data_IF_999675725232
#
_entry.id   IF_999675725232
#
_cell.length_a   1.000
_cell.length_b   1.000
_cell.length_c   1.000
_cell.angle_alpha   90.00
_cell.angle_beta   90.00
_cell.angle_gamma   90.00
#
_symmetry.space_group_name_H-M   'P 1'
#
loop_
_entity.id
_entity.type
_entity.pdbx_description
1 polymer ?
#
# COMPACT_ATOMS: atom_id res chain seq x y z
N UNK A 1 -6.53 -45.75 -10.75
CA UNK A 1 -6.94 -44.23 -10.90
C UNK A 1 -7.40 -43.75 -9.29
N UNK A 2 -6.69 -42.81 -9.29
CA UNK A 2 -6.86 -41.85 -7.95
C UNK A 2 -8.02 -40.88 -7.75
N UNK A 3 -8.64 -41.50 -6.58
CA UNK A 3 -9.78 -40.64 -6.33
C UNK A 3 -9.62 -39.40 -6.08
N UNK A 4 -10.41 -38.17 -6.29
CA UNK A 4 -9.83 -37.06 -5.67
C UNK A 4 -10.03 -36.87 -4.52
N UNK A 5 -9.65 -35.95 -3.53
CA UNK A 5 -9.86 -35.27 -2.51
C UNK A 5 -10.85 -34.36 -2.32
N UNK A 6 -11.99 -35.21 -1.39
CA UNK A 6 -13.09 -34.34 -1.39
C UNK A 6 -12.75 -33.26 0.53
N UNK A 7 -12.67 -32.28 0.06
CA UNK A 7 -12.79 -31.41 1.41
C UNK A 7 -14.33 -30.92 1.97
N UNK A 8 -14.40 -31.31 3.17
CA UNK A 8 -15.58 -31.24 3.64
C UNK A 8 -15.52 -29.81 4.59
N UNK A 9 -16.38 -29.22 5.36
CA UNK A 9 -16.17 -27.82 6.13
C UNK A 9 -17.61 -27.74 6.27
N UNK A 10 -17.34 -28.11 7.57
CA UNK A 10 -18.68 -28.22 8.95
C UNK A 10 -18.37 -26.76 9.83
N UNK A 11 -19.77 -26.26 9.12
CA UNK A 11 -20.21 -24.95 9.95
C UNK A 11 -21.07 -24.84 10.99
N UNK A 12 -20.86 -24.31 12.09
CA UNK A 12 -21.69 -24.60 13.26
C UNK A 12 -22.76 -23.37 12.92
N UNK A 13 -23.79 -23.38 13.12
CA UNK A 13 -24.94 -22.02 13.42
C UNK A 13 -25.81 -22.51 14.33
N UNK A 14 -25.40 -20.87 15.47
CA UNK A 14 -25.86 -20.89 16.74
C UNK A 14 -26.62 -19.25 16.39
N UNK A 15 -28.02 -19.92 17.46
CA UNK A 15 -28.76 -18.50 17.43
C UNK A 15 -28.21 -17.84 18.55
N UNK A 16 -27.95 -16.45 18.65
CA UNK A 16 -26.89 -15.56 19.77
C UNK A 16 -28.11 -14.57 20.68
N UNK A 17 -29.37 -14.98 19.79
CA UNK A 17 -30.69 -13.77 20.73
C UNK A 17 -31.17 -14.93 21.53
N UNK A 18 -31.78 -14.16 22.51
CA UNK A 18 -33.03 -14.67 23.88
C UNK A 18 -34.17 -15.22 23.23
N UNK A 19 -34.65 -15.31 21.73
CA UNK A 19 -35.66 -15.64 21.72
C UNK A 19 -35.64 -16.37 20.29
N UNK A 20 -36.83 -17.04 19.67
CA UNK A 20 -37.21 -18.59 19.41
C UNK A 20 -36.85 -17.22 17.71
N UNK A 21 -36.47 -17.91 16.69
CA UNK A 21 -35.94 -17.19 15.15
C UNK A 21 -36.85 -18.77 14.30
N UNK A 22 -37.21 -18.05 13.92
CA UNK A 22 -38.53 -19.29 12.73
C UNK A 22 -37.40 -18.69 11.18
N UNK A 23 -37.28 -19.78 10.55
CA UNK A 23 -36.44 -19.73 9.26
C UNK A 23 -37.29 -20.38 8.33
N UNK A 24 -37.49 -19.37 7.23
CA UNK A 24 -38.35 -20.01 6.52
C UNK A 24 -37.65 -20.76 5.68
N UNK A 25 -38.03 -22.13 4.56
CA UNK A 25 -37.53 -22.79 3.73
C UNK A 25 -37.07 -21.64 2.63
N UNK A 26 -35.78 -22.41 2.23
CA UNK A 26 -35.09 -21.89 1.54
C UNK A 26 -34.60 -20.35 1.42
N UNK A 27 -34.66 -20.10 3.11
CA UNK A 27 -33.18 -18.53 3.53
C UNK A 27 -32.38 -18.61 3.65
N UNK A 28 -31.38 -18.23 2.62
CA UNK A 28 -29.77 -18.44 2.24
C UNK A 28 -29.61 -18.03 3.78
N UNK A 29 -28.88 -18.65 4.82
CA UNK A 29 -28.05 -18.32 6.05
C UNK A 29 -26.52 -17.37 5.67
N UNK A 30 -26.15 -17.85 4.66
CA UNK A 30 -24.78 -17.30 4.05
C UNK A 30 -24.31 -17.76 2.77
N UNK A 31 -23.29 -17.45 2.57
CA UNK A 31 -22.03 -17.96 1.29
C UNK A 31 -20.57 -18.10 1.55
N UNK A 32 -20.11 -19.53 1.42
CA UNK A 32 -19.12 -19.96 1.19
C UNK A 32 -18.16 -19.75 0.13
N UNK A 33 -16.95 -19.36 0.20
CA UNK A 33 -15.80 -19.18 -0.83
C UNK A 33 -14.74 -19.65 -0.52
N UNK A 34 -14.16 -19.99 -1.90
CA UNK A 34 -13.27 -21.04 -1.26
C UNK A 34 -12.14 -19.81 -2.13
N UNK A 35 -11.10 -18.92 -1.00
CA UNK A 35 -9.91 -18.69 -1.19
C UNK A 35 -9.07 -19.26 -0.88
N UNK A 36 -8.56 -18.96 -2.18
CA UNK A 36 -7.01 -19.58 -2.91
C UNK A 36 -5.65 -18.96 -2.32
N UNK A 37 -5.70 -17.90 -1.81
CA UNK A 37 -4.16 -17.09 -1.08
C UNK A 37 -4.93 -15.41 -0.34
N UNK A 38 -4.45 -15.29 1.00
CA UNK A 38 -5.50 -13.90 1.32
C UNK A 38 -3.77 -13.51 1.24
N UNK A 39 -3.80 -12.07 0.51
CA UNK A 39 -2.73 -11.22 0.37
C UNK A 39 -3.04 -9.67 1.17
N UNK A 40 -1.81 -10.13 2.18
CA UNK A 40 -2.06 -8.69 2.94
C UNK A 40 -1.74 -7.16 1.59
N UNK A 41 -3.09 -6.45 1.70
CA UNK A 41 -2.96 -5.05 1.66
C UNK A 41 -3.22 -5.30 -0.17
N UNK A 42 -4.08 -4.37 -0.49
CA UNK A 42 -5.04 -3.99 -1.88
C UNK A 42 -4.08 -3.13 -2.61
N UNK A 43 -3.39 -3.76 -3.26
CA UNK A 43 -3.02 -2.48 -4.38
C UNK A 43 -4.13 -2.36 -5.67
N UNK A 44 -5.08 -1.64 -5.52
CA UNK A 44 -5.57 -1.14 -7.06
C UNK A 44 -4.47 -0.57 -7.75
N UNK A 45 -4.81 -1.48 -9.05
CA UNK A 45 -3.52 -1.53 -9.83
C UNK A 45 -4.83 -0.64 -11.06
N UNK A 46 -5.06 0.45 -11.19
CA UNK A 46 -5.20 0.96 -12.28
C UNK A 46 -5.13 0.27 -13.71
N UNK A 47 -6.29 -0.34 -14.47
CA UNK A 47 -5.88 -1.20 -15.51
C UNK A 47 -5.66 0.50 -16.56
N UNK A 48 -4.16 0.55 -17.43
CA UNK A 48 -4.06 0.83 -18.38
C UNK A 48 -3.85 -0.02 -19.53
N UNK A 49 -4.53 -0.25 -20.49
CA UNK A 49 -4.60 -0.90 -22.12
C UNK A 49 -3.16 -0.08 -22.57
N UNK A 50 -2.23 -0.86 -23.00
CA UNK A 50 -1.95 -0.67 -24.19
C UNK A 50 -0.93 -1.33 -24.59
N UNK A 51 -0.64 -2.86 -25.27
CA UNK A 51 0.78 -2.84 -26.49
C UNK A 51 1.63 -3.18 -26.31
N UNK A 52 2.28 -4.41 -26.35
CA UNK A 52 3.53 -4.77 -26.95
C UNK A 52 4.36 -4.04 -27.48
N UNK A 53 5.33 -4.15 -27.05
CA UNK A 53 6.43 -3.80 -28.52
C UNK A 53 8.46 -4.12 -27.32
N UNK A 54 8.58 -5.49 -27.82
CA UNK A 54 9.58 -6.43 -27.71
C UNK A 54 10.72 -5.15 -28.31
N UNK A 55 11.57 -5.22 -27.18
CA UNK A 55 13.03 -5.15 -27.55
C UNK A 55 13.93 -5.62 -26.99
N UNK A 56 15.18 -6.70 -27.49
CA UNK A 56 16.04 -7.61 -26.98
C UNK A 56 17.66 -6.38 -26.70
N UNK A 57 17.98 -7.02 -25.67
CA UNK A 57 19.40 -6.77 -25.31
C UNK A 57 20.66 -5.97 -26.11
N UNK A 58 21.11 -4.68 -25.36
CA UNK A 58 23.01 -5.44 -25.10
C UNK A 58 23.63 -4.27 -24.20
N UNK A 59 24.09 -5.38 -23.34
CA UNK A 59 25.02 -4.47 -22.30
C UNK A 59 26.54 -3.52 -22.73
N UNK A 60 26.94 -2.55 -22.48
CA UNK A 60 28.09 -1.93 -22.36
C UNK A 60 27.82 -1.10 -20.58
N UNK A 61 29.01 -1.61 -20.03
CA UNK A 61 29.72 -0.73 -18.99
C UNK A 61 29.89 0.31 -19.12
N UNK A 62 29.59 1.82 -17.94
CA UNK A 62 30.76 2.53 -17.65
C UNK A 62 30.02 3.95 -17.93
N UNK A 63 29.53 4.60 -16.94
CA UNK A 63 30.11 6.14 -16.14
C UNK A 63 29.50 6.24 -15.23
N UNK A 64 30.08 6.71 -13.56
CA UNK A 64 29.17 7.80 -12.52
C UNK A 64 29.00 9.10 -12.93
N UNK A 65 28.11 9.72 -12.77
CA UNK A 65 27.96 10.58 -12.25
C UNK A 65 26.41 11.44 -11.70
N UNK A 66 26.66 11.75 -10.85
CA UNK A 66 25.48 12.62 -9.86
C UNK A 66 24.29 12.79 -10.39
N UNK A 67 23.07 12.59 -9.87
CA UNK A 67 22.02 13.58 -9.44
C UNK A 67 21.48 13.01 -7.84
N UNK A 68 22.14 14.00 -7.33
CA UNK A 68 21.15 14.83 -6.09
C UNK A 68 20.45 16.18 -6.60
N UNK A 69 19.77 16.31 -6.03
CA UNK A 69 18.93 17.38 -6.41
C UNK A 69 17.25 17.79 -7.73
N UNK A 70 16.58 16.75 -7.08
CA UNK A 70 15.24 17.01 -7.26
C UNK A 70 14.49 16.85 -5.63
N UNK A 71 14.82 18.66 -5.23
CA UNK A 71 14.16 19.02 -3.99
C UNK A 71 12.72 19.13 -4.54
N UNK A 72 11.61 17.58 -4.94
CA UNK A 72 9.78 18.32 -4.93
C UNK A 72 9.63 20.17 -3.86
N UNK A 73 10.47 20.38 -4.58
CA UNK A 73 9.30 22.13 -4.07
C UNK A 73 8.18 21.64 -4.90
N UNK A 74 7.23 21.10 -4.75
CA UNK A 74 5.76 21.39 -4.81
C UNK A 74 5.33 21.90 -3.93
N UNK A 75 5.57 23.34 -3.92
CA UNK A 75 5.45 24.52 -3.34
C UNK A 75 4.90 25.42 -4.47
N UNK A 76 3.78 25.48 -4.54
CA UNK A 76 2.27 26.47 -5.53
C UNK A 76 1.62 25.87 -6.27
N UNK A 77 0.51 25.42 -5.80
CA UNK A 77 -0.44 25.08 -6.32
C UNK A 77 -1.89 25.31 -5.40
N UNK A 78 -2.29 25.95 -5.26
CA UNK A 78 -3.56 27.08 -4.71
C UNK A 78 -3.77 25.62 -3.11
N UNK A 79 -2.86 25.73 -2.51
CA UNK A 79 -3.61 24.74 -1.42
C UNK A 79 -4.11 25.06 -0.31
N UNK A 80 -4.87 26.48 -0.46
CA UNK A 80 -5.47 27.13 0.85
C UNK A 80 -6.95 26.51 0.75
N UNK A 81 -7.24 25.61 -0.72
CA UNK A 81 -8.75 24.82 -0.70
C UNK A 81 -8.89 23.76 -0.43
N UNK A 82 -7.78 23.07 -0.32
CA UNK A 82 -8.18 21.66 0.39
C UNK A 82 -8.98 21.47 1.93
N UNK A 83 -10.47 20.61 1.41
CA UNK A 83 -11.03 20.57 2.34
C UNK A 83 -11.31 19.25 2.64
N UNK A 84 -10.91 18.25 3.40
CA UNK A 84 -11.13 16.66 3.81
C UNK A 84 -12.84 16.55 4.00
N UNK A 85 -13.31 15.31 2.69
CA UNK A 85 -14.57 15.47 2.70
C UNK A 85 -15.18 14.58 4.39
N UNK A 86 -15.51 15.87 4.65
CA UNK A 86 -16.49 15.09 6.44
C UNK A 86 -18.13 15.49 5.78
N UNK A 87 -18.67 14.34 6.31
CA UNK A 87 -20.17 14.97 6.86
C UNK A 87 -20.57 16.55 7.76
N UNK A 88 -21.17 16.90 7.38
CA UNK A 88 -21.28 18.35 7.74
C UNK A 88 -23.22 18.62 7.69
N UNK A 89 -23.70 17.67 7.33
CA UNK A 89 -25.45 17.72 7.25
C UNK A 89 -26.07 17.72 8.81
N UNK A 90 -25.26 17.12 9.67
CA UNK A 90 -25.84 17.48 11.58
C UNK A 90 -25.90 18.41 11.83
N UNK A 91 -25.17 19.91 11.39
CA UNK A 91 -24.56 20.97 12.19
C UNK A 91 -25.37 21.74 12.08
N UNK A 92 -25.38 22.60 12.87
CA UNK A 92 -25.97 24.21 12.59
C UNK A 92 -24.99 25.09 11.52
N UNK A 93 -25.69 26.29 10.75
CA UNK A 93 -25.14 26.85 10.43
C UNK A 93 -23.51 27.55 10.83
N UNK A 94 -23.66 27.78 11.90
CA UNK A 94 -22.16 28.57 12.74
C UNK A 94 -21.34 27.39 13.50
N UNK A 95 -21.98 26.36 13.66
CA UNK A 95 -21.06 25.44 13.65
C UNK A 95 -20.28 24.73 12.41
N UNK A 96 -20.76 24.87 11.29
CA UNK A 96 -20.23 24.55 10.07
C UNK A 96 -19.32 25.24 9.66
N UNK A 97 -19.31 26.77 9.97
CA UNK A 97 -18.56 27.62 9.58
C UNK A 97 -17.45 27.23 10.39
N UNK A 98 -17.21 27.42 11.97
CA UNK A 98 -16.20 27.38 12.49
C UNK A 98 -15.30 25.54 11.96
N UNK A 99 -16.14 24.57 11.96
CA UNK A 99 -15.59 23.64 11.44
C UNK A 99 -14.71 24.12 10.37
N UNK A 100 -15.59 24.38 9.17
CA UNK A 100 -14.56 24.39 8.12
C UNK A 100 -13.70 25.72 8.19
N UNK A 101 -13.49 26.38 8.95
CA UNK A 101 -12.50 27.52 9.31
C UNK A 101 -11.64 26.36 9.92
N UNK A 102 -12.23 25.26 10.90
CA UNK A 102 -10.49 24.83 11.61
C UNK A 102 -9.68 23.76 10.01
N UNK A 103 -10.81 23.50 9.83
CA UNK A 103 -10.57 22.35 8.43
C UNK A 103 -9.30 22.62 7.87
N UNK A 104 -9.59 24.26 7.05
CA UNK A 104 -8.64 25.16 6.49
C UNK A 104 -7.64 25.33 7.37
N UNK A 105 -7.42 25.58 8.35
CA UNK A 105 -6.13 26.32 9.19
C UNK A 105 -5.13 24.94 9.49
N UNK A 106 -5.57 23.65 9.33
CA UNK A 106 -5.66 22.35 9.82
C UNK A 106 -4.92 21.42 8.46
N UNK A 107 -5.28 22.12 6.83
CA UNK A 107 -5.81 21.44 5.98
C UNK A 107 -4.34 20.33 5.98
N UNK A 108 -3.33 20.93 5.76
CA UNK A 108 -2.19 20.12 5.94
C UNK A 108 -1.74 18.73 7.16
N UNK A 109 -2.10 18.63 8.10
CA UNK A 109 -2.62 17.60 8.88
C UNK A 109 -3.69 16.78 8.15
N UNK A 110 -4.17 16.78 7.29
CA UNK A 110 -4.56 15.30 6.49
C UNK A 110 -4.39 15.28 5.43
N UNK A 111 -4.19 13.55 5.18
CA UNK A 111 -3.78 13.22 3.66
C UNK A 111 -4.66 13.53 2.26
N UNK A 112 -3.98 14.25 1.22
CA UNK A 112 -4.55 14.40 0.35
C UNK A 112 -5.47 13.58 -0.68
N UNK A 113 -4.50 12.50 -0.83
CA UNK A 113 -5.06 11.23 -1.00
C UNK A 113 -4.40 9.81 -0.90
N UNK A 114 -4.03 8.72 -1.26
CA UNK A 114 -4.01 7.01 -0.69
C UNK A 114 -2.09 7.03 -0.99
N UNK A 115 -1.97 8.12 -1.75
CA UNK A 115 0.15 8.37 -1.81
C UNK A 115 0.13 9.33 -1.16
N UNK A 116 -0.55 10.06 -0.04
CA UNK A 116 0.06 11.31 0.34
C UNK A 116 0.87 10.78 1.39
N UNK A 117 1.92 10.52 1.28
CA UNK A 117 2.80 10.13 2.70
C UNK A 117 3.60 11.19 3.33
N UNK A 118 3.35 11.38 4.56
CA UNK A 118 4.03 12.50 5.60
C UNK A 118 5.62 12.72 5.90
N UNK A 119 6.19 13.81 5.19
CA UNK A 119 7.89 13.59 4.97
C UNK A 119 7.83 14.54 5.92
N UNK A 120 9.09 14.66 7.02
CA UNK A 120 9.22 15.20 8.03
C UNK A 120 11.18 15.17 7.80
N UNK A 121 11.54 16.75 7.09
CA UNK A 121 12.68 16.65 6.96
C UNK A 121 14.03 16.40 8.31
N UNK A 122 13.47 17.04 9.39
CA UNK A 122 14.02 17.69 10.50
C UNK A 122 14.73 16.63 11.20
N UNK A 123 13.69 15.31 11.10
CA UNK A 123 13.99 14.36 11.66
C UNK A 123 14.73 13.19 11.23
N UNK A 124 15.93 12.95 11.20
CA UNK A 124 16.99 11.38 10.73
C UNK A 124 16.98 10.75 12.50
N UNK A 125 16.96 9.52 12.09
CA UNK A 125 17.26 7.88 12.67
C UNK A 125 18.33 7.80 12.78
N UNK A 126 18.79 7.48 13.91
CA UNK A 126 20.10 7.28 13.83
C UNK A 126 19.93 5.81 15.01
N UNK A 127 20.30 4.57 14.20
CA UNK A 127 20.13 3.30 14.56
C UNK A 127 21.59 2.76 15.29
N UNK A 128 21.54 2.97 16.56
CA UNK A 128 23.12 2.30 17.18
C UNK A 128 22.95 1.09 17.30
N UNK A 129 23.72 0.63 16.74
CA UNK A 129 24.60 -0.80 17.24
C UNK A 129 24.82 -1.58 18.38
N UNK A 130 24.70 -2.95 18.13
CA UNK A 130 25.26 -3.45 19.64
C UNK A 130 27.19 -4.08 18.89
N UNK A 131 26.53 -4.60 17.90
CA UNK A 131 28.03 -5.37 17.01
C UNK A 131 28.07 -4.28 16.00
N UNK A 132 29.53 -3.85 15.32
CA UNK A 132 29.79 -3.53 14.32
C UNK A 132 30.21 -4.34 12.90
N UNK A 133 29.98 -5.67 13.41
CA UNK A 133 30.32 -6.73 12.33
C UNK A 133 29.00 -6.67 11.10
N UNK A 134 29.33 -6.48 10.18
CA UNK A 134 28.69 -6.26 8.46
C UNK A 134 27.84 -7.84 7.94
N UNK A 135 26.53 -7.56 8.36
CA UNK A 135 25.97 -8.99 8.17
C UNK A 135 25.40 -9.47 6.57
N UNK A 136 25.80 -9.89 5.70
CA UNK A 136 25.89 -9.63 4.16
C UNK A 136 25.17 -11.28 4.21
N UNK A 137 24.10 -11.51 3.77
CA UNK A 137 23.22 -12.83 3.32
C UNK A 137 22.71 -12.57 1.56
N UNK A 138 23.04 -13.87 1.47
CA UNK A 138 22.81 -13.72 0.06
C UNK A 138 21.10 -13.45 -0.40
N UNK A 139 21.33 -13.37 -1.58
CA UNK A 139 19.95 -12.73 -2.68
C UNK A 139 18.83 -14.22 -2.66
N UNK A 140 18.00 -14.32 -1.75
CA UNK A 140 17.07 -15.45 -2.00
C UNK A 140 15.84 -14.95 -3.71
N UNK A 141 15.84 -15.57 -4.53
CA UNK A 141 15.48 -15.33 -5.57
C UNK A 141 13.81 -15.60 -5.62
N UNK A 142 13.17 -14.39 -5.88
CA UNK A 142 11.61 -14.42 -6.16
C UNK A 142 10.92 -15.10 -7.94
N UNK A 143 10.05 -15.84 -6.80
CA UNK A 143 9.65 -16.66 -8.18
C UNK A 143 9.42 -16.22 -9.25
N UNK A 144 9.68 -16.70 -10.50
CA UNK A 144 9.08 -16.07 -11.66
C UNK A 144 7.89 -15.80 -12.08
N UNK A 145 7.01 -16.24 -11.24
CA UNK A 145 5.33 -15.53 -11.56
C UNK A 145 5.66 -14.30 -10.53
N UNK A 146 5.97 -13.81 -9.40
CA UNK A 146 5.76 -12.80 -8.78
C UNK A 146 6.79 -11.71 -9.36
N UNK A 147 7.61 -12.05 -9.83
CA UNK A 147 8.96 -10.97 -10.76
C UNK A 147 7.95 -9.89 -11.03
N UNK A 148 6.64 -10.00 -11.76
CA UNK A 148 6.14 -8.66 -12.40
C UNK A 148 5.31 -7.96 -10.99
N UNK A 149 5.16 -8.09 -10.29
CA UNK A 149 4.31 -7.65 -8.82
C UNK A 149 5.20 -6.99 -8.21
N UNK A 150 6.57 -7.61 -7.84
CA UNK A 150 7.42 -7.23 -6.66
C UNK A 150 8.15 -5.76 -7.66
N UNK A 151 8.57 -6.08 -9.06
CA UNK A 151 8.88 -4.79 -9.88
C UNK A 151 8.21 -3.99 -10.38
N UNK A 152 6.84 -4.07 -9.91
CA UNK A 152 5.87 -2.62 -9.98
C UNK A 152 6.27 -2.26 -8.79
N UNK A 153 6.17 -2.74 -7.80
CA UNK A 153 6.39 -2.49 -6.57
C UNK A 153 7.82 -1.91 -5.89
N UNK A 154 8.95 -2.45 -6.37
CA UNK A 154 9.73 -1.19 -6.63
C UNK A 154 10.25 -0.42 -6.99
N UNK A 155 9.39 -0.27 -8.26
CA UNK A 155 9.53 0.86 -8.82
C UNK A 155 8.61 2.17 -8.65
N UNK A 156 7.45 1.70 -7.81
CA UNK A 156 6.75 2.79 -6.82
C UNK A 156 7.36 2.82 -5.91
N UNK A 157 8.13 2.07 -5.28
CA UNK A 157 9.36 2.55 -3.88
C UNK A 157 10.39 3.78 -4.38
N UNK A 158 10.67 3.44 -5.60
CA UNK A 158 11.41 4.46 -6.14
C UNK A 158 11.32 5.78 -6.53
N UNK A 159 10.12 5.92 -7.10
CA UNK A 159 8.57 6.87 -7.84
C UNK A 159 8.78 7.57 -6.37
N UNK A 160 8.68 7.03 -5.46
CA UNK A 160 7.94 7.62 -4.29
C UNK A 160 9.41 7.89 -3.20
N UNK A 161 10.50 7.97 -4.00
CA UNK A 161 11.90 8.11 -3.04
C UNK A 161 11.78 7.42 -1.70
N UNK A 162 11.07 6.17 -1.25
CA UNK A 162 10.91 5.69 -0.26
C UNK A 162 12.24 4.76 -0.14
N UNK A 163 13.08 4.59 -1.35
CA UNK A 163 13.99 3.52 -1.41
C UNK A 163 15.26 4.47 -2.36
N UNK A 164 16.23 3.73 -2.14
CA UNK A 164 17.33 4.60 -3.18
C UNK A 164 18.39 3.64 -3.13
N UNK A 165 19.13 3.46 -4.51
CA UNK A 165 20.15 2.57 -4.34
C UNK A 165 21.37 3.18 -4.26
N UNK A 166 21.96 1.90 -2.93
CA UNK A 166 23.10 2.31 -2.23
C UNK A 166 24.45 1.10 -2.62
N UNK A 167 25.62 1.17 -1.92
CA UNK A 167 26.28 0.13 -1.87
C UNK A 167 26.37 -0.30 -0.49
N UNK A 168 26.32 -0.94 0.47
CA UNK A 168 26.07 -1.39 1.57
C UNK A 168 27.04 -2.89 1.86
N UNK A 169 27.97 -2.75 3.01
CA UNK A 169 28.27 -4.33 3.37
C UNK A 169 27.15 -5.09 4.25
N UNK A 170 25.72 -4.57 4.24
CA UNK A 170 24.82 -5.12 5.03
C UNK A 170 24.19 -5.22 3.55
N UNK A 171 23.20 -6.75 4.32
CA UNK A 171 22.35 -7.04 2.99
C UNK A 171 21.55 -8.30 3.59
N UNK A 172 20.21 -8.01 3.63
CA UNK A 172 19.22 -9.20 3.76
C UNK A 172 18.03 -9.53 2.66
N UNK A 173 17.96 -11.03 2.71
CA UNK A 173 17.09 -11.27 1.58
C UNK A 173 15.53 -10.59 1.69
N UNK A 174 15.18 -10.45 0.41
CA UNK A 174 13.63 -9.51 0.28
C UNK A 174 12.40 -10.80 0.22
#
# INVERSE_FOLDING_TARGET
MKQGSTSQAKIDVTNTTNHDIVVLKHTVLGSLQLIKSITPVEVKLAEKSSKEKERTVTATQSQVNAMAKETRERDNTNDDQFLPQVDLSGLTERQRQVVTNMLKEECHSFARNDEDIGYIKDLELEINLTTNEPLQKNYVSVPRPLCPEVKQYIEDLLNNVFIRESKSAYSSPV
#
